data_IF_128183831759
#
_entry.id   IF_128183831759
#
_cell.length_a   1.000
_cell.length_b   1.000
_cell.length_c   1.000
_cell.angle_alpha   90.00
_cell.angle_beta   90.00
_cell.angle_gamma   90.00
#
_symmetry.space_group_name_H-M   'P 1'
#
loop_
_entity.id
_entity.type
_entity.pdbx_description
1 polymer ?
#
# COMPACT_ATOMS: atom_id res chain seq x y z
N UNK A 1 26.76 -6.06 -0.87
CA UNK A 1 25.33 -6.32 -0.17
C UNK A 1 24.80 -7.57 -0.67
N UNK A 2 24.15 -8.81 -0.09
CA UNK A 2 23.92 -9.89 -0.19
C UNK A 2 22.47 -9.81 -1.38
N UNK A 3 22.46 -10.74 -2.79
CA UNK A 3 21.77 -11.02 -3.52
C UNK A 3 21.39 -12.30 -4.22
N UNK A 4 20.28 -12.55 -3.86
CA UNK A 4 19.82 -14.06 -4.28
C UNK A 4 20.22 -14.35 -5.75
N UNK A 5 20.07 -15.45 -6.12
CA UNK A 5 20.41 -15.74 -7.66
C UNK A 5 18.90 -15.14 -8.28
N UNK A 6 19.36 -15.10 -9.24
CA UNK A 6 18.23 -14.30 -10.31
C UNK A 6 16.81 -15.42 -9.99
N UNK A 7 17.02 -16.52 -10.99
CA UNK A 7 16.04 -17.05 -11.34
C UNK A 7 15.33 -17.38 -9.31
N UNK A 8 15.66 -17.42 -8.38
CA UNK A 8 15.30 -17.40 -7.08
C UNK A 8 14.63 -16.27 -6.87
N UNK A 9 14.38 -15.00 -6.94
CA UNK A 9 14.40 -13.71 -6.79
C UNK A 9 13.05 -14.20 -7.79
N UNK A 10 12.86 -13.94 -8.81
CA UNK A 10 12.16 -14.45 -10.16
C UNK A 10 11.06 -15.12 -9.11
N UNK A 11 11.53 -16.42 -8.88
CA UNK A 11 10.33 -17.25 -8.13
C UNK A 11 9.56 -16.48 -7.09
N UNK A 12 10.58 -16.37 -6.11
CA UNK A 12 9.90 -15.37 -5.14
C UNK A 12 8.77 -14.71 -5.37
N UNK A 13 9.08 -13.49 -6.25
CA UNK A 13 8.17 -12.23 -6.35
C UNK A 13 7.07 -13.19 -7.19
N UNK A 14 6.68 -13.54 -7.89
CA UNK A 14 5.69 -14.32 -8.69
C UNK A 14 5.16 -15.71 -7.59
N UNK A 15 5.99 -15.61 -6.41
CA UNK A 15 5.22 -16.59 -5.59
C UNK A 15 4.53 -15.69 -4.35
N UNK A 16 4.92 -14.52 -4.17
CA UNK A 16 4.42 -13.61 -3.31
C UNK A 16 3.36 -12.49 -4.04
N UNK A 17 2.97 -12.65 -5.36
CA UNK A 17 2.33 -11.44 -6.21
C UNK A 17 1.31 -12.84 -5.71
N UNK A 18 1.42 -14.17 -6.46
CA UNK A 18 0.11 -14.84 -6.27
C UNK A 18 -0.52 -14.88 -5.06
N UNK A 19 0.02 -14.88 -3.79
CA UNK A 19 0.29 -14.88 -2.59
C UNK A 19 -0.85 -14.18 -2.09
N UNK A 20 -0.47 -12.83 -2.99
CA UNK A 20 -1.32 -11.43 -2.40
C UNK A 20 -2.95 -11.59 -3.00
N UNK A 21 -2.71 -11.97 -4.67
CA UNK A 21 -3.66 -12.28 -5.35
C UNK A 21 -4.76 -13.07 -5.06
N UNK A 22 -4.13 -14.33 -3.93
CA UNK A 22 -5.11 -15.41 -3.32
C UNK A 22 -5.79 -15.00 -2.14
N UNK A 23 -4.75 -14.09 -1.40
CA UNK A 23 -5.21 -14.00 0.26
C UNK A 23 -6.14 -12.52 0.22
N UNK A 24 -6.32 -11.81 -0.38
CA UNK A 24 -6.72 -10.50 -0.50
C UNK A 24 -7.36 -9.84 -1.81
N UNK A 25 -8.10 -9.09 -1.62
CA UNK A 25 -9.38 -8.67 -2.67
C UNK A 25 -8.42 -7.42 -3.26
N UNK A 26 -7.38 -7.08 -3.03
CA UNK A 26 -6.44 -6.47 -3.90
C UNK A 26 -6.12 -6.40 -5.17
N UNK A 27 -6.44 -5.43 -5.64
CA UNK A 27 -4.89 -5.52 -7.15
C UNK A 27 -4.38 -5.60 -7.42
N UNK A 28 -3.48 -6.13 -7.93
CA UNK A 28 -1.81 -6.44 -8.21
C UNK A 28 -1.83 -6.41 -9.98
N UNK A 29 -1.05 -5.55 -9.83
CA UNK A 29 -0.78 -5.15 -11.43
C UNK A 29 0.53 -5.06 -12.13
N UNK A 30 1.11 -5.78 -12.69
CA UNK A 30 2.14 -5.88 -13.51
C UNK A 30 2.68 -6.25 -14.64
N UNK A 31 3.26 -5.31 -15.34
CA UNK A 31 3.36 -4.98 -16.75
C UNK A 31 4.40 -6.04 -17.41
N UNK A 32 5.38 -6.84 -16.84
CA UNK A 32 6.13 -7.93 -17.39
C UNK A 32 5.93 -9.09 -16.21
N UNK A 33 5.47 -10.04 -16.32
CA UNK A 33 4.82 -11.24 -15.21
C UNK A 33 6.13 -12.28 -15.35
N UNK A 34 6.84 -11.82 -16.18
CA UNK A 34 8.13 -13.11 -16.43
C UNK A 34 9.28 -12.25 -15.05
N UNK A 35 9.06 -11.02 -15.09
CA UNK A 35 10.43 -10.57 -14.39
C UNK A 35 11.88 -10.59 -15.48
N UNK A 36 11.74 -10.31 -16.07
CA UNK A 36 12.68 -10.39 -17.27
C UNK A 36 13.80 -9.58 -16.79
N UNK A 37 13.61 -8.49 -16.03
CA UNK A 37 14.21 -7.44 -15.72
C UNK A 37 13.94 -6.60 -14.23
N UNK A 38 15.21 -6.21 -13.77
CA UNK A 38 15.38 -5.42 -12.62
C UNK A 38 15.73 -3.95 -12.51
N UNK A 39 15.16 -3.10 -11.88
CA UNK A 39 14.23 -3.15 -11.13
C UNK A 39 13.06 -3.62 -11.29
N UNK A 40 12.36 -4.70 -10.95
CA UNK A 40 10.26 -4.88 -11.38
C UNK A 40 9.45 -3.89 -10.71
N UNK A 41 8.61 -3.28 -11.84
CA UNK A 41 7.81 -2.05 -10.82
C UNK A 41 6.11 -3.08 -10.59
N UNK A 42 5.45 -3.41 -9.77
CA UNK A 42 4.52 -3.62 -9.39
C UNK A 42 3.53 -2.83 -8.79
N UNK A 43 2.35 -2.27 -9.36
CA UNK A 43 0.89 -1.28 -8.85
C UNK A 43 -0.05 -2.25 -8.33
N UNK A 44 -0.10 -1.41 -6.99
CA UNK A 44 -0.72 -2.31 -6.60
C UNK A 44 -2.10 -1.35 -6.19
N UNK A 45 -3.24 -1.63 -6.44
CA UNK A 45 -4.59 -1.02 -5.58
C UNK A 45 -5.18 -1.93 -4.73
N UNK A 46 -5.02 -1.27 -3.76
CA UNK A 46 -5.26 -1.73 -2.00
C UNK A 46 -6.86 -1.08 -2.01
N UNK A 47 -7.82 -2.62 -1.53
CA UNK A 47 -9.11 -2.24 -1.49
C UNK A 47 -9.53 -2.66 -0.11
N UNK A 48 -10.58 -1.94 0.40
CA UNK A 48 -11.53 -2.13 1.57
C UNK A 48 -10.36 -2.09 2.97
N UNK A 49 -9.46 -0.39 2.76
CA UNK A 49 -8.54 -0.11 3.49
C UNK A 49 -8.41 0.79 3.92
N UNK A 50 -9.16 1.49 5.16
CA UNK A 50 -9.35 2.94 5.55
C UNK A 50 -8.12 3.43 5.76
N UNK A 51 -8.27 4.73 5.04
CA UNK A 51 -7.13 5.59 5.08
C UNK A 51 -7.95 7.19 5.28
N UNK A 52 -7.00 8.11 5.83
CA UNK A 52 -7.39 9.41 5.98
C UNK A 52 -7.25 10.61 5.19
N UNK A 53 -8.44 11.18 4.22
CA UNK A 53 -8.10 11.73 3.66
C UNK A 53 -8.35 13.08 4.01
N UNK A 54 -7.94 14.51 3.66
CA UNK A 54 -8.16 15.65 4.04
C UNK A 54 -9.31 16.46 2.64
N UNK A 55 -10.01 16.83 3.23
CA UNK A 55 -10.93 17.71 2.20
C UNK A 55 -11.61 19.05 2.70
N UNK A 56 -11.06 20.07 2.54
CA UNK A 56 -11.23 21.35 2.55
C UNK A 56 -10.92 21.06 4.41
N UNK A 57 -11.36 21.74 5.46
CA UNK A 57 -11.11 21.49 6.69
C UNK A 57 -11.30 20.20 7.85
N UNK A 58 -12.34 19.10 6.46
CA UNK A 58 -12.61 18.00 7.39
C UNK A 58 -11.66 16.35 6.70
N UNK A 59 -11.43 15.65 7.79
CA UNK A 59 -11.10 14.59 7.42
C UNK A 59 -11.75 13.57 7.31
N UNK A 60 -11.51 12.99 6.22
CA UNK A 60 -12.66 11.81 5.87
C UNK A 60 -12.02 10.81 5.60
N UNK A 61 -12.79 9.45 5.40
CA UNK A 61 -12.63 7.84 4.87
C UNK A 61 -12.35 7.36 3.80
N UNK A 62 -11.40 7.17 2.88
CA UNK A 62 -11.07 6.42 1.64
C UNK A 62 -10.30 5.06 1.93
N UNK A 63 -10.97 4.20 1.23
CA UNK A 63 -10.99 2.82 1.13
C UNK A 63 -10.25 2.08 0.06
N UNK A 64 -10.05 2.55 -0.74
CA UNK A 64 -9.00 2.26 -2.31
C UNK A 64 -8.27 3.24 -2.29
N UNK A 65 -6.51 2.66 -2.52
CA UNK A 65 -5.88 3.61 -2.30
C UNK A 65 -4.42 3.00 -3.57
N UNK A 66 -4.16 3.71 -4.36
CA UNK A 66 -2.58 3.23 -5.47
C UNK A 66 -1.60 3.22 -4.99
N UNK A 67 -0.76 2.39 -4.95
CA UNK A 67 0.83 2.56 -4.85
C UNK A 67 1.64 1.87 -5.61
N UNK A 68 2.73 2.25 -5.99
CA UNK A 68 3.80 1.13 -6.61
C UNK A 68 5.16 0.88 -5.99
N UNK A 69 4.98 -0.13 -5.82
CA UNK A 69 6.58 -0.97 -5.39
C UNK A 69 7.44 -1.61 -6.46
N UNK A 70 8.55 -0.84 -6.22
CA UNK A 70 9.60 -1.21 -7.05
C UNK A 70 10.51 -2.11 -6.39
N UNK A 71 10.63 -3.13 -6.87
CA UNK A 71 11.47 -4.65 -6.23
C UNK A 71 13.23 -4.61 -7.24
N UNK A 72 14.07 -4.42 -6.08
CA UNK A 72 15.50 -4.29 -6.66
C UNK A 72 16.27 -5.57 -6.81
N UNK A 73 17.40 -5.89 -7.00
CA UNK A 73 18.08 -7.14 -6.90
C UNK A 73 18.40 -7.20 -5.71
N UNK A 74 18.52 -6.39 -4.81
CA UNK A 74 18.86 -6.51 -3.29
C UNK A 74 17.73 -7.30 -2.34
N UNK A 75 16.14 -7.41 -2.95
CA UNK A 75 15.19 -8.01 -2.57
C UNK A 75 15.75 -9.48 -2.45
N UNK A 76 14.89 -9.77 -1.01
CA UNK A 76 14.34 -9.37 -0.23
C UNK A 76 15.33 -8.88 1.08
N UNK A 77 16.88 -8.95 1.11
CA UNK A 77 17.40 -8.33 2.06
C UNK A 77 17.38 -6.78 2.43
N UNK A 78 17.13 -6.07 1.02
CA UNK A 78 16.45 -4.53 0.94
C UNK A 78 14.95 -4.55 1.14
N UNK A 79 14.41 -4.09 1.50
CA UNK A 79 13.17 -3.82 1.50
C UNK A 79 12.80 -3.11 -0.07
N UNK A 80 11.45 -3.53 -0.05
CA UNK A 80 10.98 -2.66 -1.24
C UNK A 80 10.97 -1.48 -1.20
N UNK A 81 11.15 -0.53 -2.18
CA UNK A 81 10.74 1.09 -2.54
C UNK A 81 9.22 1.30 -3.35
N UNK A 82 8.09 1.74 -2.17
CA UNK A 82 7.02 2.36 -2.04
C UNK A 82 7.11 3.86 -2.42
N UNK A 83 5.83 4.13 -3.46
CA UNK A 83 5.17 5.38 -3.99
C UNK A 83 4.18 5.15 -3.71
N UNK A 84 3.65 6.47 -3.33
CA UNK A 84 2.10 6.18 -3.01
C UNK A 84 1.59 7.01 -3.89
N UNK A 85 0.56 6.66 -5.06
CA UNK A 85 -0.36 7.09 -5.98
C UNK A 85 -1.61 7.49 -5.68
N UNK A 86 -2.22 7.73 -4.56
CA UNK A 86 -2.97 8.33 -5.17
C UNK A 86 -3.22 9.69 -3.20
N UNK A 87 -4.21 10.40 -3.05
CA UNK A 87 -4.57 11.24 -1.95
C UNK A 87 -4.94 10.63 -0.50
N UNK A 88 -4.10 11.07 0.33
CA UNK A 88 -3.89 10.47 1.44
C UNK A 88 -3.38 11.70 2.63
N UNK A 89 -3.73 12.07 3.46
CA UNK A 89 -3.53 12.53 4.77
C UNK A 89 -3.05 11.66 5.77
N UNK A 90 -1.98 11.49 6.32
CA UNK A 90 -1.60 11.02 7.10
C UNK A 90 0.15 10.88 7.36
N UNK A 91 0.28 10.90 8.67
CA UNK A 91 1.70 11.05 9.60
C UNK A 91 2.79 10.24 8.72
N UNK A 92 2.56 9.20 8.44
CA UNK A 92 3.78 8.48 7.91
C UNK A 92 3.35 8.21 6.31
N UNK A 93 2.64 8.58 5.83
CA UNK A 93 2.69 8.73 4.20
C UNK A 93 2.76 9.37 3.28
N UNK A 94 3.65 9.89 2.80
CA UNK A 94 3.75 11.42 1.96
C UNK A 94 2.63 11.51 1.07
N UNK A 95 1.81 12.43 0.78
CA UNK A 95 0.96 13.05 -0.72
C UNK A 95 2.14 12.57 -1.60
N UNK A 96 1.48 12.52 -2.97
CA UNK A 96 1.69 11.88 -3.88
C UNK A 96 2.70 13.21 -4.99
N UNK A 97 2.10 14.45 -4.22
CA UNK A 97 3.10 15.60 -4.31
C UNK A 97 4.23 15.92 -3.87
N UNK A 98 4.32 15.64 -2.90
CA UNK A 98 5.56 15.30 -2.21
C UNK A 98 7.01 14.38 -2.59
N UNK A 99 6.05 13.10 -3.17
CA UNK A 99 7.13 11.97 -3.73
C UNK A 99 6.37 10.65 -3.53
N UNK A 100 5.39 10.59 -2.36
CA UNK A 100 4.72 9.90 -2.25
C UNK A 100 5.08 8.57 -1.29
N UNK A 101 6.68 8.75 -0.78
CA UNK A 101 7.41 8.04 -0.11
C UNK A 101 6.86 7.54 1.46
N UNK A 102 6.56 5.62 1.57
CA UNK A 102 6.06 5.42 2.79
C UNK A 102 7.32 5.58 3.99
N UNK A 103 6.98 5.84 5.24
CA UNK A 103 7.76 5.73 6.12
C UNK A 103 8.41 4.38 6.55
N UNK A 104 9.75 4.64 6.37
CA UNK A 104 10.55 3.69 6.40
C UNK A 104 10.48 2.80 7.73
N UNK A 105 10.16 3.29 8.95
CA UNK A 105 9.95 2.90 10.01
C UNK A 105 8.76 1.80 10.33
N UNK A 106 7.79 1.65 9.25
CA UNK A 106 7.02 0.48 9.10
C UNK A 106 7.95 -0.91 8.80
N UNK A 107 9.06 -0.49 8.22
CA UNK A 107 10.17 -1.07 7.46
C UNK A 107 11.51 -1.57 8.15
N UNK A 108 11.19 -0.98 9.13
CA UNK A 108 12.93 -0.79 9.82
C UNK A 108 12.98 -2.48 10.07
N UNK A 109 11.86 -3.47 10.54
CA UNK A 109 12.07 -4.34 10.73
C UNK A 109 12.00 -5.74 10.14
N UNK A 110 11.95 -4.87 8.29
CA UNK A 110 11.88 -5.85 7.33
C UNK A 110 13.64 -6.72 7.61
N UNK A 111 13.37 -8.33 7.32
CA UNK A 111 13.64 -9.10 7.70
C UNK A 111 13.81 -9.74 5.84
N UNK A 112 14.89 -10.93 5.62
CA UNK A 112 14.63 -11.46 4.20
C UNK A 112 13.35 -12.57 4.59
N UNK A 113 12.74 -12.90 5.87
CA UNK A 113 11.64 -13.84 6.09
C UNK A 113 10.09 -12.75 5.60
N UNK A 114 10.19 -11.64 5.82
CA UNK A 114 8.93 -11.02 4.97
C UNK A 114 9.09 -10.92 3.75
N UNK A 115 7.71 -10.44 3.45
CA UNK A 115 7.07 -10.30 2.03
C UNK A 115 6.14 -9.69 2.05
N UNK A 116 5.52 -9.40 0.62
CA UNK A 116 4.65 -8.16 -0.12
C UNK A 116 3.12 -8.38 0.46
N UNK A 117 2.76 -9.51 1.23
CA UNK A 117 1.45 -9.92 2.12
C UNK A 117 1.44 -9.43 3.45
N UNK A 118 2.66 -9.76 4.08
CA UNK A 118 2.84 -9.30 5.55
C UNK A 118 3.06 -7.74 5.35
N UNK A 119 3.96 -7.39 4.41
CA UNK A 119 3.99 -5.94 4.29
C UNK A 119 2.04 -5.01 3.73
N UNK A 120 1.61 -5.39 2.92
CA UNK A 120 0.39 -4.73 2.86
C UNK A 120 -0.73 -5.14 4.48
N UNK A 121 -0.62 -5.89 5.03
CA UNK A 121 -1.27 -6.10 6.01
C UNK A 121 -0.40 -4.93 7.35
N UNK A 122 0.47 -4.88 7.30
CA UNK A 122 1.08 -3.86 8.03
C UNK A 122 0.92 -2.31 7.09
N UNK A 123 0.49 -2.41 5.76
CA UNK A 123 0.16 -1.21 5.53
C UNK A 123 -1.51 -0.65 6.03
N UNK A 124 -2.15 -1.52 5.66
CA UNK A 124 -3.48 -1.47 6.61
C UNK A 124 -3.64 -1.17 7.74
N UNK A 125 -2.90 -1.78 8.32
CA UNK A 125 -2.84 -1.18 9.65
C UNK A 125 -2.45 0.07 10.34
N UNK A 126 -1.21 0.54 9.10
CA UNK A 126 -0.94 1.93 9.51
C UNK A 126 -1.97 3.21 8.78
N UNK A 127 -2.71 2.55 7.83
CA UNK A 127 -3.46 3.69 7.33
C UNK A 127 -5.23 3.25 8.21
N UNK A 128 -5.46 2.72 9.19
CA UNK A 128 -6.01 2.34 9.99
C UNK A 128 -5.90 3.37 11.16
N UNK A 129 -4.39 3.59 11.95
CA UNK A 129 -3.97 3.62 13.19
C UNK A 129 -2.72 5.01 12.49
N UNK A 130 -3.24 5.95 12.30
CA UNK A 130 -2.24 7.19 11.51
C UNK A 130 -1.42 7.54 13.23
N UNK A 131 -0.02 7.08 12.85
CA UNK A 131 1.63 7.66 13.96
C UNK A 131 1.61 9.06 14.08
N UNK A 132 1.09 10.04 14.69
CA UNK A 132 1.46 11.28 14.96
C UNK A 132 2.78 11.78 15.86
N UNK A 133 3.20 10.27 16.44
CA UNK A 133 4.52 10.99 17.32
C UNK A 133 6.01 10.91 16.85
N UNK A 134 5.82 10.22 15.50
CA UNK A 134 6.99 10.13 14.29
C UNK A 134 6.76 10.31 12.78
N UNK A 135 6.24 11.41 12.51
CA UNK A 135 5.67 12.15 11.18
C UNK A 135 6.90 11.68 10.25
N UNK A 136 6.65 11.46 8.97
CA UNK A 136 7.46 11.55 7.95
C UNK A 136 7.85 13.41 7.86
N UNK A 137 8.96 13.28 7.29
CA UNK A 137 9.97 14.81 7.43
C UNK A 137 9.20 16.03 6.80
N UNK A 138 7.38 15.56 5.93
CA UNK A 138 7.31 16.78 5.07
C UNK A 138 6.46 17.17 5.73
N UNK A 139 6.53 18.83 4.74
CA UNK A 139 4.98 19.70 5.58
C UNK A 139 3.50 18.81 5.56
N UNK A 140 3.63 18.03 4.71
CA UNK A 140 1.97 17.56 4.64
C UNK A 140 1.83 16.06 5.76
N UNK A 141 3.51 15.61 5.85
CA UNK A 141 3.13 14.94 6.88
C UNK A 141 3.29 15.37 8.86
N UNK A 142 3.85 16.09 8.79
CA UNK A 142 4.12 17.32 9.63
C UNK A 142 2.39 18.04 9.60
N UNK A 143 1.62 18.45 8.89
CA UNK A 143 0.49 18.87 9.19
C UNK A 143 -0.49 17.42 9.90
N UNK A 144 -0.40 16.55 8.99
CA UNK A 144 -1.19 15.23 9.36
C UNK A 144 -1.33 14.93 10.83
N UNK A 145 -0.08 14.86 11.45
CA UNK A 145 0.53 14.88 12.51
C UNK A 145 0.29 15.72 13.68
N UNK A 146 0.04 16.94 13.55
CA UNK A 146 -0.35 17.67 14.18
C UNK A 146 -1.89 18.12 14.70
N UNK A 147 -2.84 17.41 13.37
CA UNK A 147 -4.01 17.02 13.17
C UNK A 147 -4.42 15.61 14.53
N UNK A 148 -3.70 14.28 14.10
CA UNK A 148 -3.58 13.17 14.61
C UNK A 148 -3.37 13.38 15.97
N UNK A 149 -2.83 14.11 16.68
CA UNK A 149 -2.64 14.46 17.89
C UNK A 149 -3.70 14.77 18.91
N UNK A 150 -4.62 15.40 18.35
CA UNK A 150 -5.93 16.24 18.67
C UNK A 150 -6.94 15.05 18.07
N UNK A 151 -7.11 14.72 17.32
CA UNK A 151 -7.86 13.79 16.89
C UNK A 151 -8.08 12.31 16.53
N UNK A 152 -9.03 11.54 17.02
CA UNK A 152 -8.13 10.11 16.56
C UNK A 152 -8.86 9.85 15.49
N UNK A 153 -8.28 9.32 14.46
CA UNK A 153 -9.17 8.76 13.11
C UNK A 153 -10.27 7.23 13.54
N UNK A 154 -10.74 7.35 13.32
CA UNK A 154 -12.32 6.48 13.26
C UNK A 154 -12.66 5.66 12.15
N UNK A 155 -12.16 4.94 11.13
CA UNK A 155 -12.39 4.79 10.02
C UNK A 155 -14.36 4.33 10.01
N UNK A 156 -15.25 4.61 9.23
CA UNK A 156 -16.70 4.39 9.27
C UNK A 156 -16.60 2.94 8.58
N UNK A 157 -17.89 2.55 8.49
CA UNK A 157 -18.06 1.10 8.29
C UNK A 157 -18.02 1.32 6.69
N UNK A 158 -17.43 -0.04 5.64
CA UNK A 158 -16.74 -0.40 4.69
C UNK A 158 -18.43 0.03 3.91
N UNK A 159 -18.10 0.69 2.32
CA UNK A 159 -18.58 0.70 1.10
C UNK A 159 -19.55 0.03 1.27
N UNK A 160 -20.55 -0.34 1.17
CA UNK A 160 -21.68 -1.70 0.77
C UNK A 160 -20.91 -1.56 -0.54
N UNK A 161 -20.29 -2.94 -1.16
CA UNK A 161 -20.63 -3.05 -2.44
C UNK A 161 -22.00 -3.13 -3.57
N UNK A 162 -22.06 -2.33 -4.44
CA UNK A 162 -22.98 -2.26 -5.60
C UNK A 162 -23.54 -4.07 -5.42
N UNK A 163 -24.73 -4.18 -5.20
CA UNK A 163 -25.11 -5.11 -5.09
C UNK A 163 -25.40 -5.70 -7.53
N UNK A 164 -24.62 -6.54 -7.83
CA UNK A 164 -24.95 -7.38 -9.03
C UNK A 164 -26.41 -7.01 -9.49
N UNK A 165 -26.87 -6.16 -9.96
CA UNK A 165 -28.05 -6.38 -11.01
C UNK A 165 -28.12 -7.20 -11.58
N UNK A 166 -29.07 -8.82 -11.05
CA UNK A 166 -29.17 -9.18 -11.81
C UNK A 166 -30.69 -9.29 -12.80
N UNK A 167 -29.88 -9.12 -14.45
CA UNK A 167 -30.85 -8.43 -14.97
C UNK A 167 -31.74 -10.23 -15.78
N UNK A 168 -32.50 -10.53 -15.74
CA UNK A 168 -33.52 -11.98 -16.01
C UNK A 168 -33.53 -11.46 -17.36
N UNK A 169 -32.68 -11.76 -18.36
CA UNK A 169 -33.09 -12.04 -19.88
C UNK A 169 -34.65 -12.78 -20.31
N UNK A 170 -35.31 -12.25 -20.02
CA UNK A 170 -36.89 -13.08 -20.33
C UNK A 170 -36.49 -14.04 -21.47
N UNK A 171 -37.63 -15.09 -21.19
CA UNK A 171 -37.73 -16.44 -22.30
C UNK A 171 -37.84 -15.87 -23.40
N UNK A 172 -37.72 -16.87 -24.44
CA UNK A 172 -37.78 -16.74 -25.81
C UNK A 172 -39.55 -16.55 -26.07
#
# INVERSE_FOLDING_TARGET
>A
MPKLPEAVLRKRVQNEIAQVMRKTEHSVIVKDRTFSDWPSVIDIILKDSPGPVKRGDRVTTKYTHKMRVTITREYPYQKPIIEWQSEIFHPNIMEPFDGGYVCTKLLDRWTAQDNLFRFLIGIGSLLANPNANDPYGTCSCKEAALYFREHSFRPGPLPKRPEPKVRIIGEV
#
